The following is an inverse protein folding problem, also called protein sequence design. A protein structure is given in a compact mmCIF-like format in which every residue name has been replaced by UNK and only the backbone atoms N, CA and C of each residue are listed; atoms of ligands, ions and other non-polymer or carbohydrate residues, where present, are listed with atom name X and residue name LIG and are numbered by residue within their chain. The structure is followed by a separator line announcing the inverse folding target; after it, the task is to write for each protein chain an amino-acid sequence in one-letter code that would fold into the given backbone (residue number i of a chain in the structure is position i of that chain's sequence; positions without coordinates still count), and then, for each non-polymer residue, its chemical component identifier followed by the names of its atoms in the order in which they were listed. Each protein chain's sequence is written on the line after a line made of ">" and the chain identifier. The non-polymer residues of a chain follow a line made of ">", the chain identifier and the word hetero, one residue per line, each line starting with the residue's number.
data_IF_319190686988
#
_entry.id   IF_319190686988
#
_cell.length_a   1.000
_cell.length_b   1.000
_cell.length_c   1.000
_cell.angle_alpha   90.00
_cell.angle_beta   90.00
_cell.angle_gamma   90.00
#
_symmetry.space_group_name_H-M   'P 1'
#
loop_
_entity.id
_entity.type
_entity.pdbx_description
1 polymer ?
#
# COMPACT_ATOMS: atom_id res chain seq x y z
N UNK A 1 -4.63 4.16 -6.70
CA UNK A 1 -3.97 3.03 -6.76
C UNK A 1 -2.66 3.10 -6.84
N UNK A 2 -2.10 3.86 -7.81
CA UNK A 2 -0.71 3.87 -8.45
C UNK A 2 0.38 4.55 -7.04
N UNK A 3 -0.86 5.55 -6.33
CA UNK A 3 -0.11 6.60 -5.22
C UNK A 3 0.54 5.58 -4.07
N UNK A 4 -0.55 4.55 -3.62
CA UNK A 4 -0.08 3.82 -2.73
C UNK A 4 1.26 2.94 -2.99
N UNK A 5 1.30 2.18 -4.14
CA UNK A 5 2.29 1.51 -4.55
C UNK A 5 3.62 2.91 -4.30
N UNK A 6 3.39 3.65 -5.06
CA UNK A 6 4.17 5.06 -5.02
C UNK A 6 4.97 5.26 -3.67
N UNK A 7 4.52 5.60 -2.92
CA UNK A 7 4.55 5.91 -1.51
C UNK A 7 5.51 4.93 -0.95
N UNK A 8 4.70 3.53 -0.81
CA UNK A 8 5.99 2.34 0.08
C UNK A 8 6.89 2.57 -0.58
N UNK A 9 6.93 1.95 -2.11
CA UNK A 9 8.62 2.15 -3.09
C UNK A 9 9.09 3.41 -2.53
N UNK A 10 8.72 4.49 -2.17
CA UNK A 10 9.59 5.45 -1.80
C UNK A 10 10.02 5.70 -0.16
N UNK A 11 9.16 5.09 0.58
CA UNK A 11 9.35 4.81 2.23
C UNK A 11 10.71 3.88 2.30
N UNK A 12 10.41 2.52 1.56
CA UNK A 12 11.38 1.29 1.88
C UNK A 12 13.01 1.90 1.08
N UNK A 13 12.85 2.69 -0.21
CA UNK A 13 13.90 3.34 -0.13
C UNK A 13 15.08 4.06 0.76
N UNK A 14 14.32 5.22 1.35
CA UNK A 14 14.26 6.23 2.21
C UNK A 14 14.06 5.81 3.70
N UNK A 15 14.96 4.92 4.74
CA UNK A 15 13.98 4.93 5.63
C UNK A 15 14.27 5.07 6.98
N UNK A 16 14.20 6.40 6.54
CA UNK A 16 14.67 7.80 7.61
C UNK A 16 13.13 8.41 8.03
N UNK A 17 12.65 9.22 8.93
CA UNK A 17 11.71 9.94 9.28
C UNK A 17 11.26 10.71 7.80
N UNK A 18 10.07 10.52 7.79
CA UNK A 18 9.85 10.81 6.36
C UNK A 18 8.24 11.84 6.94
N UNK A 19 8.33 12.99 6.53
CA UNK A 19 7.05 14.34 7.01
C UNK A 19 6.80 14.32 5.55
N UNK A 20 6.73 14.24 4.56
CA UNK A 20 6.11 15.13 3.03
C UNK A 20 6.88 14.48 1.99
N UNK A 21 6.13 13.85 0.87
CA UNK A 21 6.50 13.73 -0.39
C UNK A 21 6.05 15.15 -1.45
N UNK A 22 6.43 14.54 -2.84
CA UNK A 22 6.45 15.79 -3.86
C UNK A 22 6.38 14.75 -4.97
N UNK A 23 5.30 14.33 -5.63
CA UNK A 23 5.07 13.66 -6.94
C UNK A 23 4.33 14.66 -7.60
N UNK A 24 4.95 15.09 -9.10
CA UNK A 24 4.34 15.98 -9.43
C UNK A 24 2.75 15.83 -10.27
N UNK A 25 2.29 14.85 -10.37
CA UNK A 25 0.84 14.31 -10.72
C UNK A 25 0.05 14.06 -9.82
N UNK A 26 0.09 14.33 -8.58
CA UNK A 26 -0.66 14.52 -6.95
C UNK A 26 -0.56 15.86 -6.18
N UNK A 27 -1.94 15.92 -6.25
CA UNK A 27 -2.29 16.66 -5.16
C UNK A 27 -1.32 16.41 -3.61
N UNK A 28 -1.23 17.28 -3.05
CA UNK A 28 -0.62 17.12 -1.51
C UNK A 28 -1.63 16.56 -0.18
N UNK A 29 -3.22 17.31 -0.81
CA UNK A 29 -4.14 16.38 0.12
C UNK A 29 -4.53 14.95 0.15
N UNK A 30 -4.12 15.16 -1.28
CA UNK A 30 -4.07 13.02 -2.55
C UNK A 30 -3.14 12.50 -1.46
N UNK A 31 -2.25 12.64 -1.36
CA UNK A 31 -0.74 11.87 -0.85
C UNK A 31 -0.73 12.08 0.89
N UNK A 32 -1.24 13.07 1.16
CA UNK A 32 -1.30 12.87 2.94
C UNK A 32 -2.78 12.13 3.60
N UNK A 33 -4.08 11.98 2.31
CA UNK A 33 -4.86 11.13 2.67
C UNK A 33 -4.18 9.74 2.86
N UNK A 34 -3.78 9.38 1.66
CA UNK A 34 -3.75 7.87 1.49
C UNK A 34 -2.21 7.72 2.41
N UNK A 35 -1.75 8.28 3.27
CA UNK A 35 -0.33 8.60 4.13
C UNK A 35 -1.71 7.95 5.31
N UNK A 36 -2.56 8.56 5.38
CA UNK A 36 -2.95 8.66 6.60
C UNK A 36 -3.59 6.94 6.80
N UNK A 37 -4.49 6.68 5.43
CA UNK A 37 -4.67 5.55 5.43
C UNK A 37 -3.79 3.96 5.50
N UNK A 38 -2.93 4.64 5.35
CA UNK A 38 -1.64 3.63 5.21
C UNK A 38 -1.43 3.30 7.16
N UNK A 39 -0.91 4.07 7.55
CA UNK A 39 -0.72 4.48 9.13
C UNK A 39 -2.49 3.64 9.86
N UNK A 40 -3.39 4.09 9.17
CA UNK A 40 -5.05 3.55 9.78
C UNK A 40 -4.87 2.00 9.73
N UNK A 41 -4.57 1.66 8.33
CA UNK A 41 -4.52 0.02 8.30
C UNK A 41 -3.36 -0.73 8.74
N UNK A 42 -1.98 0.03 9.63
CA UNK A 42 -0.79 -0.91 9.83
C UNK A 42 0.02 -1.07 8.95
N UNK A 43 0.02 -0.31 7.97
CA UNK A 43 1.35 -0.53 6.75
C UNK A 43 2.52 0.60 6.98
N UNK A 44 2.13 1.38 7.62
CA UNK A 44 2.91 2.76 7.82
C UNK A 44 3.06 2.68 9.16
N UNK A 45 4.04 2.56 10.57
CA UNK A 45 4.13 3.37 11.84
C UNK A 45 4.31 4.55 11.53
N UNK A 46 3.30 5.36 12.11
CA UNK A 46 3.25 6.99 11.91
C UNK A 46 2.36 7.84 13.02
N UNK A 47 2.29 8.89 12.72
CA UNK A 47 0.94 9.81 13.33
C UNK A 47 0.93 11.15 12.50
N UNK A 48 -0.30 11.65 12.41
CA UNK A 48 -1.27 12.97 11.80
C UNK A 48 -1.73 13.17 12.09
N UNK A 49 -1.93 14.68 11.76
CA UNK A 49 -2.69 15.81 12.73
C UNK A 49 -3.77 16.19 11.73
N UNK A 50 -5.34 15.51 11.96
CA UNK A 50 -6.49 16.08 11.15
C UNK A 50 -6.36 17.81 10.75
N UNK A 51 -6.76 18.15 9.65
CA UNK A 51 -7.13 19.63 8.80
C UNK A 51 -8.42 19.92 10.05
N UNK A 52 -8.19 21.37 10.45
CA UNK A 52 -9.48 22.15 11.13
C UNK A 52 -10.27 22.49 9.84
N UNK A 53 -10.06 22.57 8.59
CA UNK A 53 -10.86 23.05 7.91
C UNK A 53 -12.01 21.90 7.28
N UNK A 54 -13.15 22.15 7.35
CA UNK A 54 -14.32 21.06 7.14
C UNK A 54 -14.42 20.64 5.41
N UNK A 55 -13.57 20.86 5.18
CA UNK A 55 -13.61 20.87 3.41
C UNK A 55 -12.45 20.06 2.80
N UNK A 56 -11.86 19.41 3.97
CA UNK A 56 -10.67 17.71 3.48
C UNK A 56 -10.82 17.05 4.64
N UNK A 57 -10.53 15.82 4.38
CA UNK A 57 -10.91 14.49 5.42
C UNK A 57 -9.13 14.31 5.44
N UNK A 58 -8.10 15.04 4.22
CA UNK A 58 -6.50 14.83 3.91
C UNK A 58 -6.12 15.80 5.27
N UNK A 59 -5.47 14.53 6.37
CA UNK A 59 -4.53 16.24 7.60
C UNK A 59 -3.93 16.91 6.71
N UNK A 60 -3.52 17.64 7.70
CA UNK A 60 -2.70 19.03 7.41
C UNK A 60 -1.41 18.71 7.57
N UNK A 61 -0.97 17.95 8.17
CA UNK A 61 0.31 17.31 8.47
C UNK A 61 0.71 15.65 8.87
N UNK A 62 1.91 14.95 8.96
CA UNK A 62 2.01 13.61 8.90
C UNK A 62 3.25 13.43 9.00
N UNK A 63 3.66 12.59 10.02
CA UNK A 63 4.79 11.70 10.28
C UNK A 63 4.88 10.53 10.32
N UNK A 64 5.77 9.79 8.96
CA UNK A 64 6.01 8.32 9.01
C UNK A 64 7.37 7.98 9.77
N UNK A 65 7.35 6.89 10.77
CA UNK A 65 8.73 6.50 11.24
C UNK A 65 9.18 5.44 10.71
N UNK A 66 8.50 4.38 10.41
CA UNK A 66 8.75 3.46 9.34
C UNK A 66 7.77 2.46 8.74
N UNK A 67 8.50 1.75 8.16
CA UNK A 67 6.92 0.46 7.20
C UNK A 67 7.15 -0.59 8.07
N UNK A 68 6.01 -0.98 8.77
CA UNK A 68 5.02 -2.20 9.66
C UNK A 68 6.08 -3.44 8.69
N UNK A 69 6.23 -4.46 9.29
CA UNK A 69 6.45 -5.97 9.18
C UNK A 69 5.24 -5.92 7.34
N UNK A 70 3.90 -6.05 7.70
CA UNK A 70 2.46 -6.48 7.26
C UNK A 70 2.69 -5.38 6.09
N UNK A 71 3.32 -3.64 6.05
CA UNK A 71 3.79 -3.47 5.09
C UNK A 71 4.64 -3.34 4.00
N UNK A 72 6.03 -4.26 4.47
CA UNK A 72 6.83 -4.90 4.07
C UNK A 72 6.03 -5.97 3.02
N UNK A 73 5.20 -6.64 3.70
CA UNK A 73 4.90 -8.63 2.94
C UNK A 73 3.51 -7.55 2.08
N UNK A 74 2.68 -6.80 2.58
CA UNK A 74 1.89 -5.82 1.31
C UNK A 74 2.64 -5.54 0.17
N UNK A 75 3.71 -4.88 0.25
CA UNK A 75 4.31 -4.32 -0.83
C UNK A 75 5.18 -4.96 -2.03
N UNK A 76 5.85 -6.50 -1.41
CA UNK A 76 6.30 -7.28 -1.95
C UNK A 76 5.22 -8.02 -2.55
N UNK A 77 4.10 -8.31 -1.82
CA UNK A 77 2.78 -8.88 -2.69
C UNK A 77 2.09 -8.27 -4.19
N UNK A 78 2.37 -6.72 -3.65
CA UNK A 78 2.11 -5.56 -4.93
C UNK A 78 3.04 -6.24 -5.88
N UNK A 79 4.39 -6.12 -4.96
CA UNK A 79 5.75 -6.67 -6.68
C UNK A 79 5.15 -7.26 -7.70
N UNK A 80 4.39 -8.68 -6.99
CA UNK A 80 3.99 -9.80 -8.47
C UNK A 80 3.50 -9.13 -9.42
N UNK A 81 3.75 -9.66 -11.02
CA UNK A 81 2.72 -8.64 -12.12
C UNK A 81 1.77 -8.92 -11.79
N UNK A 82 0.91 -10.46 -11.53
CA UNK A 82 -0.84 -10.48 -11.80
C UNK A 82 -1.38 -10.21 -10.82
N UNK A 83 -0.62 -9.98 -9.40
CA UNK A 83 -1.54 -9.04 -8.17
C UNK A 83 -1.82 -7.57 -8.55
N UNK A 84 -0.86 -7.00 -9.16
CA UNK A 84 -0.92 -5.79 -9.51
C UNK A 84 -1.32 -5.60 -10.91
N UNK A 85 -1.49 -6.46 -11.90
CA UNK A 85 -2.34 -5.99 -12.79
C UNK A 85 -4.21 -6.25 -12.41
N UNK A 86 -4.38 -7.28 -11.95
CA UNK A 86 -5.60 -7.52 -10.97
C UNK A 86 -6.04 -6.28 -10.33
N UNK A 87 -5.44 -6.12 -9.42
CA UNK A 87 -5.70 -4.56 -9.08
C UNK A 87 -6.14 -3.48 -9.56
N UNK A 88 -4.75 -3.30 -10.70
CA UNK A 88 -4.66 -2.07 -11.51
C UNK A 88 -6.04 -2.15 -12.56
N UNK A 89 -6.61 -3.09 -12.89
CA UNK A 89 -7.46 -3.16 -13.99
C UNK A 89 -9.27 -3.22 -13.24
N UNK A 90 -9.22 -4.12 -12.14
CA UNK A 90 -10.37 -4.41 -11.71
C UNK A 90 -10.41 -3.96 -10.56
N UNK A 91 -9.77 -3.35 -9.78
CA UNK A 91 -10.24 -2.28 -8.78
C UNK A 91 -9.68 -1.06 -8.49
N UNK A 92 -8.99 -0.54 -9.70
CA UNK A 92 -8.82 0.71 -9.37
C UNK A 92 -9.87 2.35 -9.13
N UNK A 93 -10.50 1.96 -8.74
CA UNK A 93 -11.73 2.77 -8.28
C UNK A 93 -12.20 2.56 -7.12
N UNK A 94 -11.42 1.25 -6.64
CA UNK A 94 -12.04 1.12 -5.26
C UNK A 94 -11.44 1.38 -4.22
N UNK A 95 -12.32 1.43 -3.12
CA UNK A 95 -11.49 1.98 -1.74
C UNK A 95 -10.62 1.43 -1.21
N UNK A 96 -9.28 2.01 -0.65
CA UNK A 96 -8.02 1.78 -0.19
C UNK A 96 -7.97 0.68 0.13
N UNK A 97 -9.01 0.60 1.44
CA UNK A 97 -9.73 -0.59 2.27
C UNK A 97 -9.75 -2.24 1.63
N UNK A 98 -10.39 -1.89 0.80
CA UNK A 98 -11.00 -3.01 -0.21
C UNK A 98 -9.55 -3.49 -1.12
N UNK A 99 -8.64 -2.45 -1.78
CA UNK A 99 -7.63 -2.85 -2.83
C UNK A 99 -6.47 -3.78 -1.37
N UNK A 100 -6.14 -3.35 -0.28
CA UNK A 100 -5.72 -4.16 0.81
C UNK A 100 -5.88 -5.42 0.87
N UNK A 101 -7.43 -5.56 1.30
CA UNK A 101 -8.24 -6.80 1.54
C UNK A 101 -7.93 -7.87 0.50
N UNK A 102 -7.78 -6.83 -1.11
CA UNK A 102 -7.89 -7.99 -2.16
C UNK A 102 -6.36 -8.14 -2.67
N UNK A 103 -5.24 -7.44 -2.37
CA UNK A 103 -4.49 -7.64 -2.70
C UNK A 103 -3.43 -8.50 -2.14
N UNK A 104 -3.96 -9.24 -0.36
CA UNK A 104 -3.45 -9.75 0.25
C UNK A 104 -3.96 -11.39 -0.11
N UNK A 105 -5.60 -11.34 -0.59
CA UNK A 105 -6.15 -12.49 -0.69
C UNK A 105 -5.49 -13.06 -2.25
N UNK A 106 -4.83 -12.07 -2.99
CA UNK A 106 -4.86 -12.65 -4.20
C UNK A 106 -3.16 -13.33 -4.20
N UNK A 107 -2.34 -12.41 -3.20
CA UNK A 107 -0.95 -13.24 -3.38
C UNK A 107 -0.77 -14.58 -2.46
N UNK A 108 -2.14 -14.48 -1.68
CA UNK A 108 -1.99 -15.48 -0.45
C UNK A 108 -2.38 -17.24 -1.39
N UNK A 109 -3.51 -16.26 -2.13
CA UNK A 109 -3.87 -17.57 -3.36
C UNK A 109 -2.58 -17.73 -4.65
N UNK A 110 -1.76 -16.78 -5.02
CA UNK A 110 -0.85 -17.23 -5.65
C UNK A 110 0.52 -17.89 -5.06
N UNK A 111 0.59 -17.84 -3.89
CA UNK A 111 1.20 -18.24 -2.98
C UNK A 111 1.00 -20.19 -2.99
N UNK A 112 -0.01 -20.30 -2.85
CA UNK A 112 -0.89 -21.70 -2.13
C UNK A 112 -1.18 -22.49 -4.03
N UNK A 113 -1.03 -21.78 -5.28
CA UNK A 113 -0.99 -22.25 -6.65
C UNK A 113 0.20 -22.88 -6.70
N UNK A 114 0.99 -21.77 -6.50
CA UNK A 114 2.61 -22.29 -6.65
C UNK A 114 3.08 -23.63 -6.13
N UNK A 115 2.59 -23.61 -4.87
CA UNK A 115 2.99 -24.54 -3.49
C UNK A 115 2.20 -26.10 -4.04
N UNK A 116 1.37 -25.78 -4.87
CA UNK A 116 0.32 -26.83 -5.02
C UNK A 116 1.32 -27.39 -6.84
N UNK A 117 1.81 -26.49 -7.47
CA UNK A 117 2.65 -26.92 -8.72
C UNK A 117 3.95 -27.74 -8.14
N UNK A 118 4.51 -27.10 -7.49
CA UNK A 118 5.94 -27.69 -6.43
C UNK A 118 5.18 -29.09 -6.43
N UNK A 119 4.42 -29.19 -5.65
CA UNK A 119 3.86 -30.84 -5.07
C UNK A 119 3.68 -32.07 -6.49
N UNK A 120 2.68 -31.20 -7.34
CA UNK A 120 2.36 -31.97 -8.15
C UNK A 120 4.07 -32.56 -9.73
N UNK A 121 4.88 -31.69 -9.35
CA UNK A 121 5.70 -32.01 -10.04
C UNK A 121 6.81 -32.33 -9.71
N UNK A 122 6.78 -33.19 -7.81
CA UNK A 122 7.52 -34.25 -7.06
C UNK A 122 7.07 -35.30 -7.04
N UNK A 123 5.53 -36.05 -7.74
CA UNK A 123 4.88 -37.13 -7.48
C UNK A 123 5.66 -38.15 -8.85
N UNK A 124 6.48 -39.02 -8.45
CA UNK A 124 6.99 -40.08 -9.11
C UNK A 124 6.25 -40.61 -10.67
#
# INVERSE_FOLDING_TARGET
>A
MALIRRLLLSIEKHPDRISGFNFENYKPEDINYHVALLIDAGLLEGDYVRSHSSSSMAPARFVITSMTWAGHEFLDNLRQEDVWNVIKTKFKDDSVATVIAVAKDLAANFAKKKLKGLMDENEP
#
